data_IF_533576687452
#
_entry.id   IF_533576687452
#
_cell.length_a   1.000
_cell.length_b   1.000
_cell.length_c   1.000
_cell.angle_alpha   90.00
_cell.angle_beta   90.00
_cell.angle_gamma   90.00
#
_symmetry.space_group_name_H-M   'P 1'
#
loop_
_entity.id
_entity.type
_entity.pdbx_description
1 polymer ?
#
# COMPACT_ATOMS: atom_id res chain seq x y z
N UNK A 1 -38.51 -47.06 -10.83
CA UNK A 1 -38.30 -45.66 -11.24
C UNK A 1 -37.30 -45.50 -11.23
N UNK A 2 -36.36 -45.52 -12.10
CA UNK A 2 -34.73 -45.65 -11.77
C UNK A 2 -33.75 -44.15 -12.30
N UNK A 3 -33.74 -43.15 -11.28
CA UNK A 3 -33.70 -41.74 -11.32
C UNK A 3 -32.41 -41.87 -12.18
N UNK A 4 -31.64 -41.18 -13.19
CA UNK A 4 -30.30 -41.14 -13.94
C UNK A 4 -29.37 -40.28 -13.02
N UNK A 5 -28.33 -40.99 -13.21
CA UNK A 5 -27.18 -40.74 -12.37
C UNK A 5 -26.80 -39.55 -12.77
N UNK A 6 -27.10 -38.82 -13.21
CA UNK A 6 -27.08 -37.31 -13.47
C UNK A 6 -27.90 -36.18 -12.83
N UNK A 7 -28.85 -36.89 -13.10
CA UNK A 7 -30.32 -35.68 -11.75
C UNK A 7 -30.01 -35.80 -10.47
N UNK A 8 -29.27 -36.88 -9.95
CA UNK A 8 -28.95 -36.85 -8.93
C UNK A 8 -27.72 -35.91 -8.39
N UNK A 9 -26.89 -36.01 -9.33
CA UNK A 9 -25.90 -35.14 -9.52
C UNK A 9 -26.36 -33.87 -9.45
N UNK A 10 -27.32 -33.24 -10.19
CA UNK A 10 -27.76 -32.13 -10.17
C UNK A 10 -28.32 -31.60 -9.36
N UNK A 11 -29.19 -32.35 -8.68
CA UNK A 11 -29.77 -32.23 -7.19
C UNK A 11 -29.19 -31.88 -6.46
N UNK A 12 -27.88 -32.68 -6.06
CA UNK A 12 -27.19 -32.79 -5.58
C UNK A 12 -26.14 -31.60 -5.15
N UNK A 13 -26.21 -30.60 -6.58
CA UNK A 13 -25.42 -29.20 -6.51
C UNK A 13 -26.65 -28.78 -6.23
N UNK A 14 -27.75 -29.04 -6.38
CA UNK A 14 -28.44 -27.87 -6.12
C UNK A 14 -28.90 -27.33 -4.81
N UNK A 15 -28.97 -28.96 -4.47
CA UNK A 15 -29.23 -28.58 -2.70
C UNK A 15 -28.49 -27.99 -2.06
N UNK A 16 -26.79 -28.22 -2.14
CA UNK A 16 -25.73 -27.55 -1.67
C UNK A 16 -25.77 -25.91 -2.20
N UNK A 17 -25.93 -25.73 -3.70
CA UNK A 17 -26.22 -24.23 -3.34
C UNK A 17 -26.98 -23.53 -2.86
N UNK A 18 -28.37 -23.80 -3.07
CA UNK A 18 -29.62 -23.44 -1.76
C UNK A 18 -29.22 -23.70 -0.45
N UNK A 19 -28.14 -24.78 0.22
CA UNK A 19 -28.34 -24.21 1.45
C UNK A 19 -26.82 -23.53 2.13
N UNK A 20 -25.77 -23.21 1.09
CA UNK A 20 -24.65 -21.64 0.76
C UNK A 20 -25.29 -20.61 0.88
N UNK A 21 -27.02 -20.47 0.09
CA UNK A 21 -27.14 -19.43 -0.26
C UNK A 21 -28.12 -19.03 1.01
N UNK A 22 -28.96 -19.85 1.68
CA UNK A 22 -29.60 -19.74 2.64
C UNK A 22 -28.60 -19.35 4.17
N UNK A 23 -27.38 -20.19 4.13
CA UNK A 23 -26.64 -20.07 5.56
C UNK A 23 -26.28 -18.42 5.15
N UNK A 24 -25.81 -17.70 4.18
CA UNK A 24 -25.04 -16.59 3.75
C UNK A 24 -26.39 -15.23 4.17
N UNK A 25 -27.45 -15.86 4.09
CA UNK A 25 -28.90 -15.12 4.24
C UNK A 25 -28.75 -15.05 5.70
N UNK A 26 -28.99 -15.83 6.30
CA UNK A 26 -29.23 -16.24 7.55
C UNK A 26 -28.02 -15.47 8.32
N UNK A 27 -26.68 -15.95 8.41
CA UNK A 27 -25.59 -14.74 8.60
C UNK A 27 -25.64 -13.38 8.57
N UNK A 28 -26.13 -13.08 7.00
CA UNK A 28 -26.31 -11.47 7.10
C UNK A 28 -28.17 -11.02 7.64
N UNK A 29 -28.60 -11.99 7.91
CA UNK A 29 -29.74 -11.34 9.02
C UNK A 29 -29.30 -11.13 10.79
N UNK A 30 -28.48 -11.94 10.76
CA UNK A 30 -28.21 -12.91 12.08
C UNK A 30 -26.70 -11.46 12.41
N UNK A 31 -26.32 -10.87 11.53
CA UNK A 31 -25.25 -9.64 11.78
C UNK A 31 -25.78 -8.83 13.16
N UNK A 32 -24.82 -9.03 14.40
CA UNK A 32 -25.02 -7.75 14.72
C UNK A 32 -24.02 -6.72 14.29
N UNK A 33 -24.50 -5.46 14.66
CA UNK A 33 -23.55 -4.52 14.01
C UNK A 33 -22.21 -4.56 14.83
N UNK A 34 -21.23 -4.52 14.27
CA UNK A 34 -19.69 -4.42 14.95
C UNK A 34 -20.20 -3.70 16.06
N UNK A 35 -19.77 -4.93 17.46
CA UNK A 35 -19.92 -3.85 18.71
C UNK A 35 -18.94 -2.77 18.65
N UNK A 36 -19.36 -1.64 19.72
CA UNK A 36 -18.41 -0.53 20.07
C UNK A 36 -17.01 -0.76 20.19
N UNK A 37 -16.69 -2.18 20.88
CA UNK A 37 -15.55 -2.73 20.69
C UNK A 37 -14.69 -2.83 20.13
N UNK A 38 -15.16 -3.85 18.99
CA UNK A 38 -14.82 -4.28 17.57
C UNK A 38 -14.66 -2.96 16.76
N UNK A 39 -15.64 -2.22 16.67
CA UNK A 39 -15.38 -0.63 15.80
C UNK A 39 -14.06 -0.01 16.30
N UNK A 40 -14.15 0.45 18.18
CA UNK A 40 -12.96 0.83 18.40
C UNK A 40 -11.97 -0.05 18.56
N UNK A 41 -11.74 -0.96 18.58
CA UNK A 41 -10.23 -2.26 18.32
C UNK A 41 -10.04 -1.89 16.73
N UNK A 42 -10.98 -2.02 15.73
CA UNK A 42 -10.77 -1.84 14.41
C UNK A 42 -9.96 -0.11 14.10
N UNK A 43 -10.68 1.04 14.69
CA UNK A 43 -10.50 2.56 14.53
C UNK A 43 -8.91 2.56 15.38
N UNK A 44 -8.34 1.83 16.43
CA UNK A 44 -7.25 1.63 17.17
C UNK A 44 -5.80 1.31 15.86
N UNK A 45 -6.42 0.33 15.52
CA UNK A 45 -5.47 -0.38 14.66
C UNK A 45 -5.36 0.68 13.57
N UNK A 46 -6.37 1.10 12.72
CA UNK A 46 -5.98 2.27 11.76
C UNK A 46 -5.19 3.45 12.18
N UNK A 47 -5.35 3.87 13.38
CA UNK A 47 -4.56 5.03 13.55
C UNK A 47 -3.18 4.81 14.09
N UNK A 48 -2.67 3.34 14.73
CA UNK A 48 -1.33 2.74 15.11
C UNK A 48 -0.83 2.47 13.30
N UNK A 49 -1.86 1.68 12.35
CA UNK A 49 -0.86 2.09 11.18
C UNK A 49 -0.71 3.77 10.60
N UNK A 50 -1.48 4.69 10.88
CA UNK A 50 -1.11 5.75 10.62
C UNK A 50 -0.65 6.90 10.93
N UNK A 51 0.16 6.40 12.48
CA UNK A 51 1.30 6.70 12.92
C UNK A 51 2.90 6.17 12.21
N UNK A 52 2.30 4.69 12.10
CA UNK A 52 3.44 4.79 11.15
C UNK A 52 3.52 4.78 9.74
N UNK A 53 3.17 5.17 9.33
CA UNK A 53 2.72 5.52 7.84
C UNK A 53 3.61 7.16 7.79
N UNK A 54 3.59 7.14 6.46
CA UNK A 54 4.51 8.67 5.75
C UNK A 54 3.91 9.73 6.19
N UNK A 55 2.73 9.62 6.49
CA UNK A 55 1.98 10.66 6.93
C UNK A 55 1.82 10.91 8.22
N UNK A 56 2.07 9.73 9.29
CA UNK A 56 2.17 9.81 10.84
C UNK A 56 3.85 10.64 10.80
N UNK A 57 5.06 10.04 9.65
CA UNK A 57 6.30 10.31 10.23
C UNK A 57 6.59 11.97 9.68
N UNK A 58 5.31 12.59 8.81
CA UNK A 58 5.15 13.89 8.31
C UNK A 58 4.42 14.49 9.72
N UNK A 59 3.45 14.18 10.20
CA UNK A 59 2.81 14.89 11.75
C UNK A 59 4.04 15.22 12.50
N UNK A 60 4.55 13.55 12.73
CA UNK A 60 5.90 13.71 13.87
C UNK A 60 6.91 14.59 13.41
N UNK A 61 7.42 14.98 12.25
CA UNK A 61 8.06 15.79 11.92
C UNK A 61 7.68 17.77 12.12
N UNK A 62 6.49 17.69 12.55
CA UNK A 62 6.35 19.34 13.20
C UNK A 62 6.25 19.07 14.42
N UNK A 63 6.41 18.11 15.28
CA UNK A 63 6.89 18.24 16.80
C UNK A 63 8.33 18.34 16.62
N UNK A 64 9.29 17.85 15.89
CA UNK A 64 10.65 17.77 16.00
C UNK A 64 11.52 18.51 15.08
N UNK A 65 11.68 19.47 15.73
CA UNK A 65 12.64 20.69 15.09
C UNK A 65 13.73 19.91 14.49
N UNK A 66 14.22 18.82 14.91
CA UNK A 66 15.93 18.39 14.37
C UNK A 66 15.38 18.12 13.52
N UNK A 67 14.23 16.99 13.26
CA UNK A 67 13.84 16.31 12.08
C UNK A 67 13.72 17.85 11.01
N UNK A 68 12.75 18.65 11.41
CA UNK A 68 12.77 19.41 10.60
C UNK A 68 14.21 20.55 9.91
N UNK A 69 15.10 20.76 10.65
CA UNK A 69 16.20 21.07 10.08
C UNK A 69 17.04 20.34 9.38
N UNK A 70 17.24 18.69 9.63
CA UNK A 70 17.82 18.13 8.65
C UNK A 70 16.81 17.94 7.41
N UNK A 71 15.48 17.79 6.93
CA UNK A 71 14.91 17.89 5.80
C UNK A 71 14.99 18.95 5.06
N UNK A 72 15.01 20.19 5.85
CA UNK A 72 15.36 21.91 5.27
C UNK A 72 16.69 21.58 4.71
N UNK A 73 17.75 21.19 5.34
CA UNK A 73 19.42 21.28 5.00
C UNK A 73 19.67 20.08 3.90
N UNK A 74 19.11 19.30 3.93
CA UNK A 74 18.82 18.13 2.63
C UNK A 74 18.20 18.60 1.71
N UNK A 75 17.24 19.21 1.58
CA UNK A 75 16.40 19.53 0.80
C UNK A 75 16.99 20.88 0.03
N UNK A 76 17.55 21.51 0.58
CA UNK A 76 19.01 22.69 0.08
C UNK A 76 19.96 21.82 -0.36
N UNK A 77 20.73 20.84 0.03
CA UNK A 77 21.68 20.10 -0.44
C UNK A 77 21.64 19.93 -1.56
N UNK A 78 20.61 19.08 -2.18
CA UNK A 78 19.96 18.17 -3.05
C UNK A 78 19.94 18.66 -4.53
N UNK A 79 19.67 19.74 -4.92
CA UNK A 79 19.77 20.68 -5.78
C UNK A 79 20.82 20.99 -6.27
N UNK A 80 22.46 21.48 -5.72
CA UNK A 80 23.55 21.88 -5.15
C UNK A 80 24.15 20.70 -5.82
N UNK A 81 24.02 19.66 -5.60
CA UNK A 81 24.43 17.94 -5.36
C UNK A 81 24.60 17.53 -6.87
N UNK A 82 23.04 17.56 -7.30
CA UNK A 82 22.86 17.25 -8.51
C UNK A 82 23.21 18.13 -9.55
N UNK A 83 23.53 19.41 -9.07
CA UNK A 83 24.08 20.01 -10.55
C UNK A 83 25.72 20.08 -10.26
N UNK A 84 26.29 19.65 -9.44
CA UNK A 84 27.87 19.97 -9.19
C UNK A 84 28.00 18.61 -10.10
N UNK A 85 27.15 17.49 -9.78
CA UNK A 85 26.89 16.21 -10.29
C UNK A 85 27.04 16.24 -11.85
N UNK A 86 26.09 16.51 -12.26
CA UNK A 86 25.94 16.98 -13.86
C UNK A 86 27.28 18.33 -14.88
N UNK A 87 27.28 19.06 -14.05
CA UNK A 87 29.01 19.76 -14.52
C UNK A 87 29.93 19.12 -14.15
N UNK A 88 30.01 18.10 -13.46
CA UNK A 88 31.43 17.29 -13.60
C UNK A 88 30.95 16.14 -14.28
N UNK A 89 30.17 15.52 -14.32
CA UNK A 89 29.89 14.55 -15.81
C UNK A 89 29.93 15.48 -16.63
N UNK A 90 29.27 16.36 -17.09
CA UNK A 90 29.66 17.05 -18.65
C UNK A 90 31.12 17.70 -18.77
N UNK A 91 31.42 17.89 -18.00
CA UNK A 91 33.51 18.09 -17.99
C UNK A 91 34.01 16.62 -18.53
N UNK A 92 33.90 16.01 -18.01
CA UNK A 92 34.07 14.48 -17.53
C UNK A 92 34.33 14.09 -19.39
N UNK A 93 32.84 14.24 -19.97
CA UNK A 93 32.20 13.72 -20.99
C UNK A 93 32.79 14.60 -22.33
N UNK A 94 33.33 15.86 -21.77
CA UNK A 94 33.84 16.38 -23.07
C UNK A 94 35.17 15.96 -23.31
N UNK A 95 36.04 15.92 -22.28
CA UNK A 95 37.37 15.39 -22.20
C UNK A 95 37.39 14.16 -22.93
N UNK A 96 36.75 13.05 -22.62
CA UNK A 96 36.63 12.04 -23.52
C UNK A 96 36.27 11.62 -24.68
N UNK A 97 35.89 13.16 -25.09
CA UNK A 97 35.31 13.08 -26.66
C UNK A 97 36.28 13.78 -27.49
N UNK A 98 37.25 15.03 -26.48
CA UNK A 98 38.87 15.11 -27.06
C UNK A 98 39.31 14.55 -27.64
N UNK A 99 40.09 13.40 -26.42
CA UNK A 99 40.91 12.56 -27.11
C UNK A 99 40.46 11.58 -27.76
N UNK A 100 39.28 11.25 -27.93
CA UNK A 100 39.26 10.18 -29.08
C UNK A 100 39.17 10.61 -30.83
N UNK A 101 39.27 12.25 -30.83
CA UNK A 101 39.55 12.63 -32.26
C UNK A 101 40.90 13.24 -32.57
N UNK A 102 41.62 12.60 -31.88
CA UNK A 102 43.20 13.07 -31.75
C UNK A 102 43.91 11.42 -32.01
N UNK A 103 42.82 10.71 -32.13
CA UNK A 103 43.38 9.17 -32.90
C UNK A 103 42.70 9.07 -34.04
#
# INVERSE_FOLDING_TARGET
MVQKPWFKIFIWFLATFFFFLASGVIISLLKPGPSESEVMQYMSGMMGAMESSIMGVMMGMESNQLLQNFFLLTLILFPIIVIFSLIIGFVLRRKNSEVKNDQ
#
